data_IF_629940205117
#
_entry.id   IF_629940205117
#
_cell.length_a   1.000
_cell.length_b   1.000
_cell.length_c   1.000
_cell.angle_alpha   90.00
_cell.angle_beta   90.00
_cell.angle_gamma   90.00
#
_symmetry.space_group_name_H-M   'P 1'
#
loop_
_entity.id
_entity.type
_entity.pdbx_description
1 polymer ?
#
# COMPACT_ATOMS: atom_id res chain seq x y z
N UNK A 1 -16.85 14.39 11.18
CA UNK A 1 -17.83 14.14 10.00
C UNK A 1 -18.46 13.48 9.39
N UNK A 2 -17.50 12.39 8.82
CA UNK A 2 -18.46 11.16 8.40
C UNK A 2 -19.54 10.85 9.20
N UNK A 3 -18.72 10.38 10.02
CA UNK A 3 -20.40 9.76 11.40
C UNK A 3 -21.42 10.54 11.89
N UNK A 4 -21.04 12.13 11.91
CA UNK A 4 -22.41 12.41 11.66
C UNK A 4 -23.24 12.66 10.95
N UNK A 5 -22.41 12.53 9.59
CA UNK A 5 -23.56 12.08 8.51
C UNK A 5 -24.05 11.26 8.62
N UNK A 6 -23.33 10.45 8.63
CA UNK A 6 -23.98 8.76 8.61
C UNK A 6 -25.08 8.55 9.75
N UNK A 7 -24.56 8.94 10.74
CA UNK A 7 -26.04 8.87 11.92
C UNK A 7 -27.21 9.95 11.42
N UNK A 8 -26.76 10.98 10.73
CA UNK A 8 -27.86 11.94 10.02
C UNK A 8 -28.42 10.94 8.96
N UNK A 9 -27.84 10.25 8.25
CA UNK A 9 -28.67 9.55 7.04
C UNK A 9 -29.50 8.36 7.59
N UNK A 10 -28.97 8.11 8.62
CA UNK A 10 -29.84 6.70 9.26
C UNK A 10 -30.69 7.05 10.15
N UNK A 11 -31.20 8.37 10.12
CA UNK A 11 -32.03 8.61 10.87
C UNK A 11 -33.15 9.39 10.05
N UNK A 12 -33.04 9.39 8.78
CA UNK A 12 -33.83 9.11 7.94
C UNK A 12 -33.96 11.24 7.15
N UNK A 13 -32.59 11.73 7.92
CA UNK A 13 -32.89 13.67 7.76
C UNK A 13 -31.96 12.87 5.51
N UNK A 14 -31.90 13.89 5.31
CA UNK A 14 -31.25 14.40 4.14
C UNK A 14 -29.80 14.16 3.92
N UNK A 15 -28.93 13.97 2.98
CA UNK A 15 -27.54 13.47 3.47
C UNK A 15 -26.79 15.56 2.78
N UNK A 16 -26.45 16.07 3.90
CA UNK A 16 -25.95 17.04 4.34
C UNK A 16 -24.59 17.66 3.10
N UNK A 17 -24.28 16.62 2.29
CA UNK A 17 -23.29 16.79 1.35
C UNK A 17 -24.03 16.70 0.20
N UNK A 18 -25.18 15.85 0.00
CA UNK A 18 -25.61 16.06 -1.86
C UNK A 18 -26.22 17.79 -1.66
N UNK A 19 -26.63 18.35 -1.36
CA UNK A 19 -27.06 20.05 -1.18
C UNK A 19 -25.63 20.76 -1.46
N UNK A 20 -25.40 21.23 -2.64
CA UNK A 20 -24.32 22.25 -2.83
C UNK A 20 -24.66 23.58 -1.63
N UNK A 21 -25.26 23.16 -0.75
CA UNK A 21 -25.95 24.19 0.80
C UNK A 21 -24.92 24.43 1.73
N UNK A 22 -23.55 23.48 1.80
CA UNK A 22 -23.09 23.96 3.61
C UNK A 22 -21.85 24.55 2.77
N UNK A 23 -21.46 25.77 1.84
CA UNK A 23 -20.28 26.34 1.29
C UNK A 23 -19.55 26.71 2.84
N UNK A 24 -20.17 27.22 3.63
CA UNK A 24 -19.84 27.50 5.41
C UNK A 24 -19.03 26.89 6.19
N UNK A 25 -19.67 25.49 6.05
CA UNK A 25 -18.64 24.15 6.04
C UNK A 25 -17.43 23.62 5.57
N UNK A 26 -17.29 23.89 4.31
CA UNK A 26 -15.76 24.02 3.18
C UNK A 26 -15.15 24.91 3.94
N UNK A 27 -15.55 26.06 4.03
CA UNK A 27 -14.98 27.27 4.25
C UNK A 27 -14.18 27.22 5.87
N UNK A 28 -15.32 26.09 6.86
CA UNK A 28 -14.32 26.27 8.37
C UNK A 28 -13.42 25.00 8.06
N UNK A 29 -13.91 24.26 7.43
CA UNK A 29 -12.31 23.06 6.79
C UNK A 29 -11.52 23.68 6.83
N UNK A 30 -11.27 24.54 5.56
CA UNK A 30 -10.30 24.91 4.84
C UNK A 30 -9.59 26.07 5.95
N UNK A 31 -10.81 27.11 6.56
CA UNK A 31 -9.91 27.78 7.37
C UNK A 31 -9.07 27.24 8.52
N UNK A 32 -9.87 26.33 9.29
CA UNK A 32 -9.08 25.18 10.55
C UNK A 32 -7.62 24.32 9.42
N UNK A 33 -7.61 24.28 8.92
CA UNK A 33 -6.08 23.49 7.87
C UNK A 33 -5.16 24.62 8.01
N UNK A 34 -5.86 25.95 7.71
CA UNK A 34 -4.98 26.82 7.08
C UNK A 34 -4.18 27.63 8.58
N UNK A 35 -5.13 27.60 9.93
CA UNK A 35 -5.15 27.21 11.26
C UNK A 35 -3.61 26.45 11.67
N UNK A 36 -3.84 25.51 11.54
CA UNK A 36 -2.92 23.85 11.95
C UNK A 36 -1.94 24.08 11.02
N UNK A 37 -2.12 24.21 10.18
CA UNK A 37 -0.76 24.29 8.85
C UNK A 37 0.05 25.95 9.55
N UNK A 38 -0.56 27.38 9.94
CA UNK A 38 0.08 28.35 10.57
C UNK A 38 0.66 27.87 11.94
N UNK A 39 0.45 27.26 12.50
CA UNK A 39 0.77 26.39 14.19
C UNK A 39 1.79 25.88 13.59
N UNK A 40 2.41 25.69 12.62
CA UNK A 40 3.49 24.33 12.66
C UNK A 40 3.68 23.35 12.70
N UNK A 41 2.11 22.11 13.01
CA UNK A 41 1.96 21.11 13.07
C UNK A 41 2.33 20.68 12.14
N UNK A 42 3.35 20.02 11.59
CA UNK A 42 3.90 19.75 9.88
C UNK A 42 2.85 18.32 10.01
N UNK A 43 1.76 18.63 9.05
CA UNK A 43 1.31 16.91 8.32
C UNK A 43 2.85 16.34 8.35
N UNK A 44 2.41 15.03 9.03
CA UNK A 44 3.26 14.26 8.88
C UNK A 44 3.26 13.77 7.61
N UNK A 45 4.15 14.08 6.65
CA UNK A 45 4.25 13.40 5.25
C UNK A 45 4.96 12.22 5.19
N UNK A 46 3.78 11.06 4.83
CA UNK A 46 4.81 9.93 4.88
C UNK A 46 5.51 9.79 3.45
N UNK A 47 7.05 9.24 4.16
CA UNK A 47 7.83 9.13 2.70
C UNK A 47 7.51 7.51 1.90
N UNK A 48 8.04 7.57 0.29
CA UNK A 48 7.80 6.52 -0.37
C UNK A 48 8.99 5.40 0.23
N UNK A 49 8.77 4.02 0.27
CA UNK A 49 9.34 3.08 0.24
C UNK A 49 10.27 2.98 -1.36
N UNK A 50 11.41 3.12 -1.16
CA UNK A 50 11.93 3.28 -2.84
C UNK A 50 12.20 1.77 -3.01
N UNK A 51 12.32 1.51 -4.31
CA UNK A 51 13.12 0.28 -4.95
C UNK A 51 14.30 0.25 -4.04
N UNK A 52 15.01 1.07 -4.21
CA UNK A 52 16.86 1.29 -3.04
C UNK A 52 16.42 0.51 -1.97
N UNK A 53 15.19 1.26 -1.18
CA UNK A 53 15.10 0.45 0.33
C UNK A 53 14.07 -0.29 0.64
N UNK A 54 13.28 -0.70 -0.57
CA UNK A 54 13.24 -2.45 -0.66
C UNK A 54 14.06 -3.75 -0.66
N UNK A 55 15.24 -2.97 -1.89
CA UNK A 55 16.51 -4.10 -1.79
C UNK A 55 17.14 -3.80 -0.51
N UNK A 56 17.65 -3.06 0.25
CA UNK A 56 18.27 -3.02 1.76
C UNK A 56 17.09 -3.52 2.65
N UNK A 57 16.36 -3.65 2.53
CA UNK A 57 15.42 -4.29 3.57
C UNK A 57 14.86 -5.93 3.33
N UNK A 58 15.36 -5.76 1.70
CA UNK A 58 15.61 -7.59 1.62
C UNK A 58 17.19 -8.09 1.74
N UNK A 59 17.66 -7.02 1.78
CA UNK A 59 19.23 -7.53 2.44
C UNK A 59 19.51 -7.39 3.23
N UNK A 60 18.79 -6.90 4.62
CA UNK A 60 18.81 -7.07 6.03
C UNK A 60 17.89 -7.60 6.49
N UNK A 61 17.19 -8.53 6.01
CA UNK A 61 15.99 -9.10 6.78
C UNK A 61 16.29 -10.98 5.98
N UNK A 62 16.65 -11.92 6.97
CA UNK A 62 17.11 -13.21 7.17
C UNK A 62 16.58 -14.38 6.20
N UNK A 63 17.26 -14.94 5.66
CA UNK A 63 16.14 -16.18 4.54
C UNK A 63 15.42 -17.26 5.61
N UNK A 64 15.59 -16.66 7.38
CA UNK A 64 14.55 -17.69 8.38
C UNK A 64 12.86 -17.44 7.70
N UNK A 65 12.32 -18.04 8.43
CA UNK A 65 10.95 -18.24 8.50
C UNK A 65 10.36 -16.61 8.31
N UNK A 66 11.14 -16.21 9.56
CA UNK A 66 10.10 -14.15 10.10
C UNK A 66 10.52 -13.35 8.95
N UNK A 67 11.94 -13.85 8.94
CA UNK A 67 12.38 -12.71 7.52
C UNK A 67 11.76 -12.77 6.41
N UNK A 68 11.69 -14.23 5.69
CA UNK A 68 10.73 -14.66 4.88
C UNK A 68 8.79 -14.30 4.82
N UNK A 69 8.64 -14.26 5.97
CA UNK A 69 7.23 -13.56 6.49
C UNK A 69 7.41 -12.22 5.72
N UNK A 70 8.14 -11.29 6.78
CA UNK A 70 7.92 -9.95 6.00
C UNK A 70 8.30 -9.58 4.73
N UNK A 71 9.48 -10.03 4.37
CA UNK A 71 9.57 -9.74 2.67
C UNK A 71 8.44 -10.03 1.69
N UNK A 72 8.28 -10.93 1.99
CA UNK A 72 6.79 -11.47 1.20
C UNK A 72 5.62 -10.51 1.49
N UNK A 73 5.53 -10.10 2.73
CA UNK A 73 4.16 -9.15 2.92
C UNK A 73 4.78 -7.87 2.75
N UNK A 74 6.30 -7.40 2.22
CA UNK A 74 6.79 -6.03 1.77
C UNK A 74 6.59 -6.15 0.25
N UNK A 75 7.25 -7.06 -0.50
CA UNK A 75 6.65 -6.92 -1.70
C UNK A 75 5.83 -7.13 -2.36
N UNK A 76 4.33 -7.68 -1.86
CA UNK A 76 3.49 -7.67 -1.75
C UNK A 76 3.15 -6.24 -1.77
N UNK A 77 3.19 -6.16 -0.73
CA UNK A 77 2.62 -4.05 -0.43
C UNK A 77 3.14 -3.35 -1.32
N UNK A 78 4.06 -3.41 -2.40
CA UNK A 78 4.87 -2.61 -2.82
C UNK A 78 4.09 -3.37 -4.45
N UNK A 79 4.63 -4.35 -5.23
CA UNK A 79 4.35 -4.71 -6.55
C UNK A 79 2.71 -5.29 -6.47
N UNK A 80 2.19 -5.53 -5.74
CA UNK A 80 0.96 -5.37 -5.79
C UNK A 80 -0.22 -3.95 -5.50
N UNK A 81 0.49 -2.92 -5.19
CA UNK A 81 0.23 -1.56 -4.76
C UNK A 81 -0.74 -1.23 -3.48
N UNK A 82 -0.86 -3.16 -2.54
CA UNK A 82 -1.91 -3.05 -1.92
C UNK A 82 -1.60 -2.02 -0.67
N UNK A 83 -2.90 -2.13 -0.06
CA UNK A 83 -3.20 -1.36 1.66
C UNK A 83 -2.74 -2.40 2.49
N UNK A 84 -1.71 -1.98 3.16
CA UNK A 84 -1.33 -3.03 4.28
C UNK A 84 -2.68 -3.82 4.71
N UNK A 85 -3.90 -3.19 5.38
CA UNK A 85 -4.98 -3.57 5.76
C UNK A 85 -5.60 -4.57 4.83
N UNK A 86 -5.18 -4.50 3.47
CA UNK A 86 -5.92 -5.80 2.32
C UNK A 86 -4.97 -7.31 2.60
N UNK A 87 -3.98 -7.24 3.54
CA UNK A 87 -2.97 -8.03 3.75
C UNK A 87 -3.09 -8.60 4.38
N UNK A 88 -3.05 -7.94 6.07
CA UNK A 88 -3.03 -7.98 7.38
C UNK A 88 -3.82 -7.64 7.99
N UNK A 89 -4.79 -8.44 8.98
CA UNK A 89 -5.76 -8.29 9.64
C UNK A 89 -5.31 -7.29 10.83
N UNK A 90 -5.60 -6.19 11.51
CA UNK A 90 -5.62 -4.92 12.27
C UNK A 90 -5.77 -5.53 13.82
N UNK A 91 -6.06 -6.88 13.93
CA UNK A 91 -6.20 -7.45 15.02
C UNK A 91 -6.17 -8.72 15.19
N UNK A 92 -6.32 -10.04 15.89
CA UNK A 92 -6.95 -11.26 16.03
C UNK A 92 -8.43 -11.25 15.98
N UNK A 93 -9.06 -10.49 16.08
CA UNK A 93 -10.55 -10.78 15.90
C UNK A 93 -11.05 -10.67 14.58
N UNK A 94 -10.05 -9.80 14.04
CA UNK A 94 -11.07 -8.87 12.66
C UNK A 94 -10.53 -10.46 11.50
N UNK A 95 -11.85 -10.91 11.04
CA UNK A 95 -11.87 -12.12 9.63
C UNK A 95 -11.48 -11.34 8.60
N UNK A 96 -11.00 -10.35 8.22
CA UNK A 96 -11.01 -9.32 7.10
C UNK A 96 -9.26 -9.66 6.77
N UNK A 97 -8.92 -10.74 6.11
CA UNK A 97 -7.92 -11.09 5.64
C UNK A 97 -7.44 -11.74 4.52
N UNK A 98 -6.14 -12.29 4.36
CA UNK A 98 -5.77 -12.61 3.07
C UNK A 98 -5.56 -13.96 4.15
N UNK A 99 -6.30 -15.34 2.57
CA UNK A 99 -6.30 -16.57 3.43
C UNK A 99 -5.13 -17.16 2.07
N UNK A 100 -4.96 -18.19 2.67
CA UNK A 100 -4.39 -19.64 1.66
C UNK A 100 -5.28 -19.53 0.30
N UNK A 101 -6.21 -19.79 0.07
CA UNK A 101 -7.25 -20.06 -1.20
C UNK A 101 -7.10 -18.81 -1.97
N UNK A 102 -6.75 -17.58 -1.28
CA UNK A 102 -7.19 -15.94 -2.07
C UNK A 102 -5.60 -16.22 -3.17
N UNK A 103 -4.41 -16.79 -2.91
CA UNK A 103 -3.09 -16.59 -3.45
C UNK A 103 -3.20 -17.94 -4.76
N UNK A 104 -3.01 -17.97 -5.88
CA UNK A 104 -2.73 -18.64 -6.95
C UNK A 104 -1.85 -18.24 -7.74
N UNK A 105 -1.39 -19.42 -8.62
CA UNK A 105 -0.06 -19.19 -9.47
C UNK A 105 -0.54 -19.87 -10.96
N UNK A 106 0.03 -19.30 -12.02
CA UNK A 106 -0.20 -19.52 -13.44
C UNK A 106 0.05 -21.41 -13.23
N UNK A 107 1.05 -21.65 -13.02
CA UNK A 107 1.53 -22.93 -13.12
C UNK A 107 2.72 -23.38 -11.84
N UNK A 108 3.05 -24.68 -12.23
CA UNK A 108 4.08 -24.82 -11.22
C UNK A 108 5.68 -26.00 -12.07
N UNK A 109 6.72 -25.94 -11.57
CA UNK A 109 7.35 -25.68 -10.97
C UNK A 109 7.46 -23.95 -10.75
N UNK A 110 7.54 -23.73 -11.79
CA UNK A 110 8.33 -21.81 -12.64
C UNK A 110 7.21 -21.22 -12.83
N UNK A 111 6.36 -20.52 -11.48
CA UNK A 111 5.42 -19.65 -12.07
C UNK A 111 5.75 -18.44 -12.94
N UNK A 112 5.44 -17.66 -13.39
CA UNK A 112 5.18 -16.39 -14.37
C UNK A 112 4.75 -15.41 -13.88
N UNK A 113 3.26 -15.90 -13.18
CA UNK A 113 1.87 -15.31 -12.82
C UNK A 113 1.66 -15.20 -11.15
N UNK A 114 1.81 -14.47 -10.07
CA UNK A 114 0.97 -15.11 -9.21
C UNK A 114 -0.32 -13.99 -9.18
N UNK A 115 -1.69 -14.70 -8.99
CA UNK A 115 -2.94 -13.70 -8.88
C UNK A 115 -2.89 -13.87 -7.31
N UNK A 116 -3.44 -12.83 -6.77
CA UNK A 116 -4.16 -12.62 -5.42
C UNK A 116 -5.70 -12.21 -5.24
N UNK A 117 -6.55 -12.61 -4.73
CA UNK A 117 -8.12 -12.40 -4.58
C UNK A 117 -8.24 -11.70 -3.13
N UNK A 118 -8.58 -10.37 -3.96
CA UNK A 118 -9.04 -9.42 -2.61
C UNK A 118 -10.55 -9.59 -2.57
N UNK A 119 -10.67 -10.14 -1.26
CA UNK A 119 -12.29 -10.51 -0.82
C UNK A 119 -13.39 -9.08 -0.49
N UNK A 120 -12.32 -8.50 -0.13
CA UNK A 120 -13.13 -6.61 0.06
C UNK A 120 -11.98 -6.03 -0.11
N UNK A 121 -12.55 -4.49 -0.32
CA UNK A 121 -11.25 -3.80 -0.12
C UNK A 121 -12.17 -1.99 -0.08
N UNK A 122 -11.21 -1.03 0.59
CA UNK A 122 -12.23 0.43 0.86
C UNK A 122 -12.80 0.68 0.16
N UNK A 123 -12.56 0.81 -1.39
CA UNK A 123 -12.77 1.43 -2.48
C UNK A 123 -14.28 0.35 -3.45
N UNK A 124 -14.11 -0.93 -2.91
CA UNK A 124 -15.56 -1.88 -3.18
C UNK A 124 -16.09 -1.95 -2.34
N UNK A 125 -17.73 -0.64 -2.34
CA UNK A 125 -18.97 -0.60 -1.83
C UNK A 125 -19.70 -2.08 -1.70
N UNK A 126 -19.90 -3.35 -2.94
CA UNK A 126 -20.40 -4.16 -3.35
C UNK A 126 -19.74 -5.65 -2.71
N UNK A 127 -18.89 -5.71 -2.21
CA UNK A 127 -18.18 -7.13 -1.73
C UNK A 127 -17.88 -7.40 -2.96
N UNK A 128 -17.46 -7.13 -4.26
CA UNK A 128 -17.41 -8.41 -5.31
C UNK A 128 -15.97 -8.29 -5.49
N UNK A 129 -14.83 -7.97 -4.79
CA UNK A 129 -13.84 -8.63 -4.80
C UNK A 129 -13.05 -7.49 -5.93
N UNK A 130 -11.40 -8.46 -5.79
CA UNK A 130 -10.53 -7.86 -7.12
C UNK A 130 -9.44 -8.77 -6.99
N UNK A 131 -8.77 -9.39 -8.50
CA UNK A 131 -7.75 -10.15 -8.92
C UNK A 131 -7.03 -9.30 -8.82
N UNK A 132 -5.67 -9.61 -8.74
CA UNK A 132 -4.79 -8.57 -8.61
C UNK A 132 -3.69 -9.52 -9.25
N UNK A 133 -2.79 -9.43 -10.51
CA UNK A 133 -2.04 -10.35 -10.87
C UNK A 133 -0.65 -9.73 -10.95
N UNK A 134 0.43 -10.48 -10.57
CA UNK A 134 1.55 -9.77 -10.25
C UNK A 134 2.85 -10.75 -11.26
N UNK A 135 3.57 -10.29 -12.00
CA UNK A 135 4.32 -10.82 -12.56
C UNK A 135 5.74 -11.21 -12.18
N UNK A 136 6.56 -12.38 -12.17
CA UNK A 136 7.40 -13.04 -12.11
C UNK A 136 8.47 -11.85 -12.86
N UNK A 137 9.72 -11.29 -11.77
CA UNK A 137 10.77 -10.83 -12.97
C UNK A 137 11.96 -11.66 -12.33
N UNK A 138 13.01 -11.16 -12.72
CA UNK A 138 14.18 -11.80 -13.12
C UNK A 138 15.13 -11.19 -11.48
N UNK A 139 14.71 -10.43 -10.88
CA UNK A 139 15.47 -9.22 -9.49
C UNK A 139 15.38 -9.70 -8.67
N UNK A 140 16.39 -9.42 -7.93
CA UNK A 140 16.31 -9.89 -6.25
C UNK A 140 15.47 -9.70 -5.50
N UNK A 141 14.13 -8.71 -6.29
CA UNK A 141 13.35 -7.96 -5.46
C UNK A 141 12.13 -8.39 -5.79
N UNK A 142 11.60 -9.23 -6.81
CA UNK A 142 11.04 -10.53 -7.44
C UNK A 142 9.81 -10.59 -6.15
N UNK A 143 8.24 -9.99 -6.12
CA UNK A 143 7.15 -10.42 -5.29
C UNK A 143 6.74 -12.21 -5.51
N UNK A 144 7.12 -12.49 -7.20
CA UNK A 144 6.65 -14.02 -6.92
C UNK A 144 7.78 -14.76 -6.24
N UNK A 145 8.99 -14.75 -6.42
CA UNK A 145 9.92 -15.44 -5.58
C UNK A 145 9.62 -15.36 -4.14
N UNK A 146 9.57 -13.86 -3.58
CA UNK A 146 9.47 -13.49 -2.39
C UNK A 146 8.50 -14.42 -1.89
N UNK A 147 6.94 -15.04 -2.42
CA UNK A 147 5.90 -15.52 -1.52
C UNK A 147 6.30 -16.90 -1.98
N UNK A 148 7.37 -17.14 -3.27
CA UNK A 148 7.43 -18.81 -2.83
C UNK A 148 8.54 -19.00 -1.78
N UNK A 149 9.42 -18.64 -1.71
CA UNK A 149 10.22 -18.71 -0.78
C UNK A 149 9.23 -19.22 0.73
N UNK A 150 8.70 -17.77 1.12
CA UNK A 150 7.42 -18.02 1.97
C UNK A 150 6.88 -18.84 2.35
N UNK A 151 6.06 -19.72 1.11
CA UNK A 151 5.32 -20.82 1.17
C UNK A 151 6.30 -22.02 1.61
N UNK A 152 7.70 -22.51 0.58
CA UNK A 152 8.15 -23.48 1.22
C UNK A 152 8.16 -23.33 2.69
N UNK A 153 8.27 -22.37 3.65
CA UNK A 153 8.73 -22.68 4.56
C UNK A 153 7.51 -22.58 6.00
N UNK A 154 6.56 -21.91 5.28
CA UNK A 154 4.61 -21.56 5.87
C UNK A 154 4.42 -23.55 5.21
N UNK A 155 4.78 -23.96 4.49
CA UNK A 155 3.64 -25.09 3.63
C UNK A 155 2.34 -25.08 3.62
N UNK A 156 1.82 -26.04 3.04
CA UNK A 156 0.59 -25.42 2.46
C UNK A 156 -0.74 -25.81 3.51
N UNK A 157 -2.02 -25.01 3.15
CA UNK A 157 -3.07 -25.50 4.12
C UNK A 157 -3.80 -24.32 4.16
N UNK A 158 -5.25 -24.87 4.66
CA UNK A 158 -6.03 -23.62 4.85
C UNK A 158 -5.56 -22.69 6.12
N UNK A 159 -6.18 -21.46 6.40
CA UNK A 159 -6.31 -20.55 7.01
C UNK A 159 -5.60 -19.35 6.45
N UNK A 160 -5.11 -18.42 7.51
CA UNK A 160 -4.28 -17.06 6.81
C UNK A 160 -3.05 -17.28 6.14
N UNK A 161 -2.88 -16.93 4.83
CA UNK A 161 -1.73 -16.93 4.04
C UNK A 161 -0.50 -15.99 4.40
N UNK A 162 -0.39 -14.90 5.27
CA UNK A 162 0.66 -14.98 6.34
C UNK A 162 0.29 -15.01 7.92
N UNK A 163 0.63 -16.35 8.09
CA UNK A 163 1.02 -16.81 9.35
C UNK A 163 2.62 -16.81 10.45
N UNK A 164 2.24 -16.85 11.13
CA UNK A 164 3.92 -17.10 12.10
C UNK A 164 3.56 -18.19 12.58
N UNK A 165 5.02 -18.72 13.22
CA UNK A 165 5.04 -20.63 13.32
C UNK A 165 4.28 -21.31 14.60
N UNK A 166 3.09 -20.61 14.95
CA UNK A 166 2.06 -20.71 15.69
C UNK A 166 0.96 -20.90 15.08
N UNK A 167 0.76 -20.53 13.94
CA UNK A 167 -0.20 -20.28 12.78
C UNK A 167 -1.25 -19.18 13.08
N UNK A 168 -0.74 -17.99 13.98
CA UNK A 168 -1.64 -17.39 14.06
C UNK A 168 -1.16 -15.92 12.96
N UNK A 169 -1.74 -15.61 12.81
CA UNK A 169 -2.28 -14.19 11.53
C UNK A 169 -1.19 -13.66 12.08
N UNK A 170 -0.56 -12.92 10.99
CA UNK A 170 0.79 -11.62 11.27
C UNK A 170 -0.16 -10.59 11.24
N UNK A 171 -0.10 -9.67 12.41
CA UNK A 171 -0.87 -8.80 12.90
C UNK A 171 -0.33 -7.55 12.13
N UNK A 172 -1.11 -6.14 11.90
CA UNK A 172 -0.74 -4.87 10.90
C UNK A 172 0.35 -4.32 11.66
N UNK A 173 0.35 -4.08 13.05
CA UNK A 173 1.01 -3.43 13.93
C UNK A 173 2.22 -3.73 14.10
N UNK A 174 2.58 -4.94 14.40
CA UNK A 174 3.72 -6.03 14.47
C UNK A 174 4.32 -5.84 13.02
N UNK A 175 3.97 -6.25 12.02
CA UNK A 175 4.78 -5.64 10.72
C UNK A 175 5.38 -4.50 10.16
N UNK A 176 4.58 -3.54 10.87
CA UNK A 176 4.84 -2.04 10.91
C UNK A 176 6.27 -1.60 12.06
N UNK A 177 6.07 -2.42 12.88
CA UNK A 177 6.49 -2.70 14.07
C UNK A 177 8.15 -2.93 13.43
N UNK A 178 8.32 -4.15 12.66
CA UNK A 178 9.53 -5.07 12.15
C UNK A 178 10.23 -4.37 11.12
N UNK A 179 8.91 -3.42 10.24
CA UNK A 179 9.62 -2.51 8.91
C UNK A 179 10.12 -1.21 9.50
N UNK A 180 9.83 -0.39 10.35
CA UNK A 180 10.23 0.14 11.28
C UNK A 180 11.84 0.11 12.00
N UNK A 181 12.26 -1.29 12.60
CA UNK A 181 13.23 -1.48 13.19
C UNK A 181 14.06 -1.70 11.79
N UNK A 182 13.89 -2.58 10.89
CA UNK A 182 14.30 -2.57 9.78
C UNK A 182 15.11 -1.17 9.28
N UNK A 183 14.14 -0.54 8.57
CA UNK A 183 14.75 0.65 8.31
C UNK A 183 15.75 1.69 9.55
N UNK A 184 15.69 1.72 10.73
CA UNK A 184 16.28 2.13 11.64
C UNK A 184 17.79 1.24 11.46
N UNK A 185 18.00 -0.19 11.34
CA UNK A 185 19.45 -0.70 10.93
C UNK A 185 19.83 -0.59 9.64
N UNK A 186 19.18 -0.04 8.74
CA UNK A 186 19.38 0.64 7.34
C UNK A 186 19.93 2.31 7.16
N UNK A 187 19.96 2.77 8.55
CA UNK A 187 20.61 3.78 8.90
C UNK A 187 19.28 4.56 7.77
N UNK A 188 17.79 4.58 8.25
CA UNK A 188 16.49 5.15 7.13
C UNK A 188 15.61 5.45 8.82
N UNK A 189 15.35 7.28 8.51
CA UNK A 189 14.88 7.72 9.35
C UNK A 189 13.26 7.30 9.35
N UNK A 190 13.00 6.41 10.20
CA UNK A 190 11.54 5.40 10.61
C UNK A 190 10.57 6.02 10.62
N UNK A 191 10.55 7.12 11.18
CA UNK A 191 9.36 8.30 11.61
C UNK A 191 8.16 8.65 10.32
N UNK A 192 8.93 8.95 9.25
CA UNK A 192 8.47 9.35 8.00
C UNK A 192 7.56 8.17 7.22
N UNK A 193 7.40 6.68 8.00
CA UNK A 193 7.37 5.34 7.08
C UNK A 193 6.13 4.82 7.89
N UNK A 194 4.92 4.21 7.42
CA UNK A 194 4.30 3.69 7.51
C UNK A 194 3.77 2.41 6.53
N UNK A 195 2.73 1.49 6.85
CA UNK A 195 2.03 0.63 5.88
C UNK A 195 1.64 1.17 4.41
N UNK A 196 1.34 2.76 4.77
CA UNK A 196 0.84 3.50 3.34
C UNK A 196 2.31 3.96 2.53
N UNK A 197 3.44 3.81 3.11
CA UNK A 197 4.72 4.12 2.22
C UNK A 197 5.29 3.20 1.52
N UNK A 198 4.66 1.83 1.16
CA UNK A 198 5.00 0.62 0.32
C UNK A 198 4.28 1.11 -1.03
N UNK A 199 2.40 1.86 -0.63
CA UNK A 199 2.01 2.41 -1.81
C UNK A 199 2.53 3.53 -2.26
N UNK A 200 2.57 4.44 -1.82
CA UNK A 200 3.45 5.18 -2.13
C UNK A 200 4.78 5.52 -2.79
N UNK A 201 5.23 4.23 -2.15
CA UNK A 201 7.02 4.02 -3.37
C UNK A 201 6.13 3.18 -4.93
N UNK A 202 5.33 1.85 -4.38
CA UNK A 202 5.20 1.76 -5.75
C UNK A 202 4.23 2.96 -6.94
N UNK A 203 3.08 3.52 -6.34
CA UNK A 203 2.63 4.66 -7.30
C UNK A 203 4.18 5.40 -8.09
N UNK A 204 4.84 5.79 -7.16
CA UNK A 204 6.40 6.75 -7.48
C UNK A 204 6.87 5.94 -8.51
N UNK A 205 7.59 4.60 -8.15
CA UNK A 205 8.18 4.13 -8.80
C UNK A 205 7.47 4.15 -10.31
N UNK A 206 6.35 3.42 -10.22
CA UNK A 206 5.65 3.15 -11.66
C UNK A 206 5.52 4.35 -12.71
N UNK A 207 5.48 5.73 -11.80
CA UNK A 207 5.58 7.29 -12.34
C UNK A 207 6.54 7.47 -12.88
N UNK A 208 8.61 7.32 -11.81
CA UNK A 208 9.80 7.38 -12.48
C UNK A 208 9.71 6.16 -13.47
N UNK A 209 8.99 4.87 -13.95
CA UNK A 209 9.06 3.79 -14.90
C UNK A 209 8.55 4.62 -16.32
N UNK A 210 7.74 5.32 -15.89
CA UNK A 210 7.30 6.43 -17.32
C UNK A 210 5.76 5.53 -17.63
N UNK A 211 5.22 5.14 -16.95
CA UNK A 211 3.91 4.37 -16.92
C UNK A 211 2.78 5.35 -17.12
N UNK A 212 1.99 5.08 -17.79
CA UNK A 212 0.88 6.19 -17.71
C UNK A 212 0.17 6.20 -16.72
N UNK A 213 -0.53 7.14 -16.42
CA UNK A 213 -1.04 7.67 -15.46
C UNK A 213 -2.62 6.85 -15.39
N UNK A 214 -2.92 6.14 -16.40
CA UNK A 214 -4.64 5.31 -16.38
C UNK A 214 -3.52 3.92 -15.89
N UNK A 215 -2.80 3.32 -16.60
CA UNK A 215 -2.41 2.02 -16.14
C UNK A 215 -1.75 2.47 -14.30
N UNK A 216 -1.43 3.31 -13.82
CA UNK A 216 -1.10 3.72 -12.36
C UNK A 216 -2.32 3.47 -11.08
N UNK A 217 -3.18 4.33 -12.22
CA UNK A 217 -4.84 4.14 -11.41
C UNK A 217 -5.21 2.70 -11.36
N UNK A 218 -5.37 2.09 -12.97
CA UNK A 218 -5.81 0.64 -12.53
C UNK A 218 -5.09 -0.44 -11.57
N UNK A 219 -3.62 -0.06 -11.74
CA UNK A 219 -2.77 -1.03 -10.79
C UNK A 219 -2.99 -0.52 -9.13
N UNK A 220 -3.01 0.47 -8.93
CA UNK A 220 -3.56 1.42 -7.44
C UNK A 220 -4.80 0.68 -6.95
N UNK A 221 -5.76 0.59 -8.16
CA UNK A 221 -7.14 0.59 -7.55
C UNK A 221 -8.02 1.63 -7.40
N UNK A 222 -7.34 2.72 -7.92
CA UNK A 222 -8.00 4.06 -7.77
C UNK A 222 -9.13 4.26 -8.22
N UNK A 223 -10.44 4.76 -7.63
CA UNK A 223 -11.87 5.21 -8.53
C UNK A 223 -11.49 6.88 -9.24
N UNK A 224 -10.41 7.62 -9.10
CA UNK A 224 -10.50 9.11 -9.21
C UNK A 224 -8.85 9.16 -9.21
N UNK A 225 -8.38 10.46 -9.88
CA UNK A 225 -7.14 11.37 -9.91
C UNK A 225 -6.32 11.19 -8.21
N UNK A 226 -6.67 10.73 -6.95
CA UNK A 226 -6.22 10.36 -5.78
C UNK A 226 -5.18 9.83 -6.11
N UNK A 227 -4.90 9.32 -6.85
CA UNK A 227 -3.80 8.48 -6.97
C UNK A 227 -2.44 9.24 -7.06
N UNK A 228 -2.57 10.33 -7.64
CA UNK A 228 -1.77 11.65 -8.20
C UNK A 228 -1.04 12.21 -6.29
N UNK A 229 -2.24 12.23 -5.34
CA UNK A 229 -1.55 12.27 -4.22
C UNK A 229 -0.57 11.26 -3.64
N UNK A 230 -0.32 10.39 -4.14
CA UNK A 230 0.91 8.97 -4.02
C UNK A 230 1.80 9.19 -4.45
N UNK A 231 2.29 9.83 -5.38
CA UNK A 231 3.13 10.07 -6.69
C UNK A 231 4.51 11.23 -5.79
N UNK A 232 5.30 10.89 -5.66
CA UNK A 232 6.55 11.58 -4.79
C UNK A 232 7.94 12.19 -5.70
N UNK A 233 7.72 13.31 -6.81
CA UNK A 233 8.84 13.31 -8.02
C UNK A 233 9.79 14.31 -7.41
N UNK A 234 10.89 13.83 -7.19
CA UNK A 234 11.70 14.62 -6.69
C UNK A 234 11.71 16.07 -7.41
N UNK A 235 12.54 16.82 -6.49
CA UNK A 235 12.67 18.43 -7.07
C UNK A 235 13.97 18.18 -8.41
N UNK A 236 14.86 17.10 -8.11
CA UNK A 236 15.91 17.30 -9.29
C UNK A 236 15.10 16.76 -10.70
N UNK A 237 14.03 15.78 -10.63
CA UNK A 237 13.53 15.61 -12.03
C UNK A 237 12.80 16.17 -11.88
N UNK A 238 11.84 17.29 -11.42
CA UNK A 238 11.00 18.02 -11.89
C UNK A 238 11.82 19.47 -12.67
N UNK A 239 12.96 19.77 -11.81
CA UNK A 239 13.87 20.77 -12.51
C UNK A 239 14.71 20.05 -14.15
N UNK A 240 14.98 18.61 -14.03
CA UNK A 240 14.94 18.48 -15.21
C UNK A 240 14.01 18.43 -16.25
N UNK A 241 12.89 18.33 -15.75
CA UNK A 241 11.69 17.96 -17.27
C UNK A 241 10.96 19.85 -17.50
N UNK A 242 11.22 20.76 -16.02
CA UNK A 242 11.73 22.12 -16.55
C UNK A 242 12.53 22.48 -17.64
N UNK A 243 13.85 21.71 -17.16
CA UNK A 243 15.07 22.36 -18.46
C UNK A 243 14.96 21.72 -19.84
N UNK A 244 14.44 20.80 -19.84
CA UNK A 244 13.62 20.44 -21.26
C UNK A 244 12.97 21.23 -21.95
N UNK A 245 12.06 21.96 -21.67
CA UNK A 245 11.05 22.77 -21.79
C UNK A 245 12.04 23.76 -23.24
N UNK A 246 13.35 24.27 -22.66
CA UNK A 246 14.05 25.05 -23.43
C UNK A 246 14.71 24.69 -24.76
N UNK A 247 14.61 22.82 -24.58
CA UNK A 247 15.00 22.19 -26.09
C UNK A 247 13.92 21.88 -27.14
N UNK A 248 12.73 22.62 -26.94
CA UNK A 248 11.72 22.01 -28.15
C UNK A 248 11.60 23.35 -28.96
N UNK A 249 12.98 23.75 -29.21
CA UNK A 249 12.78 24.67 -30.19
C UNK A 249 13.30 24.07 -32.20
#
# INVERSE_FOLDING_TARGET
LAAVRDTHISLGFPDLRSTDSLPRLTKIQAGIRRVQALKGQPSRVRLPITPSILERLRAHWSVDENGCLLWAVASLCFFGFFRLGELLAPSSDNRSYLSWGDVSFDRAPHPSIMKVHLKTSKCDQFGTGANIFIGRSNDSICPVEACLAYIAIRGSGPGYFFRDKGGKSLLKPHFVSEVRKALTAIGVHQESYAGHSFRIGAATAAAAAGLEDSTIQLLGRWNSAAFLAYIRTPGTQLAAHTARLAKQR
#
